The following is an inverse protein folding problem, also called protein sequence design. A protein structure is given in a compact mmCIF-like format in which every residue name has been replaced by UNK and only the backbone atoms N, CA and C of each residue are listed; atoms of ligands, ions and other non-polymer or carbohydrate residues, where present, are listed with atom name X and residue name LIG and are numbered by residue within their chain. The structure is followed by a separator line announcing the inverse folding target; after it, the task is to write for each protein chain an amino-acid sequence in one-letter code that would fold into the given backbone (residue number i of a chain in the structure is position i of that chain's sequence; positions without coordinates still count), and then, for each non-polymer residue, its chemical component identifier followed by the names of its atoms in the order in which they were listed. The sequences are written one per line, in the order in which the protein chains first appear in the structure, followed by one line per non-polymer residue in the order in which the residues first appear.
data_IF_138892966422
#
_entry.id   IF_138892966422
#
_cell.length_a   1.000
_cell.length_b   1.000
_cell.length_c   1.000
_cell.angle_alpha   90.00
_cell.angle_beta   90.00
_cell.angle_gamma   90.00
#
_symmetry.space_group_name_H-M   'P 1'
#
loop_
_entity.id
_entity.type
_entity.pdbx_description
1 polymer ?
#
# COMPACT_ATOMS: atom_id res chain seq x y z
N UNK A 1 21.93 -10.83 2.51
CA UNK A 1 20.83 -10.94 1.29
C UNK A 1 19.85 -11.27 2.42
N UNK A 2 18.40 -10.63 2.54
CA UNK A 2 17.53 -10.74 3.26
C UNK A 2 17.08 -12.22 2.74
N UNK A 3 16.86 -12.87 3.94
CA UNK A 3 16.17 -14.32 3.50
C UNK A 3 14.67 -13.97 3.42
N UNK A 4 14.35 -13.05 3.01
CA UNK A 4 13.09 -12.77 2.90
C UNK A 4 12.71 -12.72 1.03
N UNK A 5 11.21 -13.47 1.29
CA UNK A 5 11.12 -13.75 -0.16
C UNK A 5 11.43 -12.38 -0.95
N UNK A 6 11.65 -12.74 -2.65
CA UNK A 6 11.06 -11.36 -3.40
C UNK A 6 9.36 -11.10 -3.68
N UNK A 7 9.12 -9.49 -3.48
CA UNK A 7 7.80 -9.32 -3.04
C UNK A 7 7.16 -9.55 -4.99
N UNK A 8 5.72 -10.07 -5.20
CA UNK A 8 5.15 -10.11 -6.26
C UNK A 8 5.37 -9.50 -6.91
N UNK A 9 4.96 -7.92 -6.55
CA UNK A 9 4.47 -6.91 -7.69
C UNK A 9 5.86 -6.00 -7.61
N UNK A 10 5.62 -4.99 -8.51
CA UNK A 10 6.86 -4.05 -8.78
C UNK A 10 6.73 -3.24 -8.36
N UNK A 11 7.80 -3.04 -8.01
CA UNK A 11 8.25 -1.90 -6.73
C UNK A 11 9.38 -0.78 -7.63
N UNK A 12 8.85 0.35 -7.77
CA UNK A 12 10.00 1.54 -8.32
C UNK A 12 10.70 2.89 -7.59
N UNK A 13 11.29 3.33 -7.33
CA UNK A 13 11.64 4.37 -6.77
C UNK A 13 10.17 5.60 -6.62
N UNK A 14 9.72 6.15 -5.65
CA UNK A 14 8.86 6.84 -5.98
C UNK A 14 9.47 8.48 -6.43
N UNK A 15 10.49 9.20 -6.21
CA UNK A 15 11.19 10.08 -6.53
C UNK A 15 12.34 10.00 -7.10
N UNK A 16 13.33 10.80 -7.65
CA UNK A 16 14.64 10.60 -8.09
C UNK A 16 15.81 10.91 -6.84
N UNK A 17 15.06 11.75 -6.08
CA UNK A 17 15.96 12.57 -5.11
C UNK A 17 15.90 11.63 -3.45
N UNK A 18 14.58 10.97 -3.87
CA UNK A 18 14.11 10.07 -2.67
C UNK A 18 14.08 9.06 -2.52
N UNK A 19 15.72 8.13 -2.46
CA UNK A 19 16.37 6.85 -2.90
C UNK A 19 15.62 5.91 -1.73
N UNK A 20 14.82 6.39 -0.89
CA UNK A 20 14.31 5.36 0.65
C UNK A 20 13.21 5.67 0.32
N UNK A 21 12.59 5.75 -0.88
CA UNK A 21 11.14 5.89 -1.00
C UNK A 21 10.34 5.23 -2.01
N UNK A 22 9.51 4.41 -2.05
CA UNK A 22 9.31 3.33 -3.29
C UNK A 22 7.39 3.06 -3.34
N UNK A 23 7.07 3.03 -4.70
CA UNK A 23 5.77 2.99 -5.23
C UNK A 23 5.70 1.54 -5.58
N UNK A 24 4.53 0.41 -5.06
CA UNK A 24 4.46 -0.73 -5.39
C UNK A 24 2.99 -0.69 -6.48
N UNK A 25 3.42 -1.68 -7.72
CA UNK A 25 2.55 -1.10 -8.82
C UNK A 25 1.65 -2.71 -9.14
N UNK A 26 0.91 -2.61 -9.27
CA UNK A 26 -0.23 -4.33 -9.70
C UNK A 26 -0.36 -3.80 -11.49
N UNK A 27 0.14 -3.97 -12.44
CA UNK A 27 0.38 -3.48 -13.73
C UNK A 27 0.49 -2.04 -13.76
N UNK A 28 -0.09 -1.31 -13.86
CA UNK A 28 -0.43 0.23 -14.20
C UNK A 28 -1.09 0.53 -12.84
N UNK A 29 -1.30 -0.42 -12.01
CA UNK A 29 -2.61 0.32 -11.15
C UNK A 29 -0.96 0.89 -9.45
N UNK A 30 -1.66 1.92 -9.16
CA UNK A 30 -0.87 2.05 -7.95
C UNK A 30 -1.30 1.76 -6.56
N UNK A 31 -0.96 0.79 -6.08
CA UNK A 31 -1.49 0.36 -4.69
C UNK A 31 -0.67 0.75 -3.50
N UNK A 32 0.46 1.05 -3.28
CA UNK A 32 0.97 1.00 -1.60
C UNK A 32 2.41 1.98 -2.09
N UNK A 33 2.58 2.88 -1.22
CA UNK A 33 4.43 3.38 -0.71
C UNK A 33 5.03 2.73 0.36
N UNK A 34 5.92 2.91 0.23
CA UNK A 34 6.72 2.30 1.37
C UNK A 34 7.90 3.01 1.91
N UNK A 35 8.93 3.39 2.52
CA UNK A 35 9.45 4.76 2.66
C UNK A 35 10.60 4.63 3.94
N UNK A 36 11.40 4.91 3.81
CA UNK A 36 12.52 4.83 5.33
C UNK A 36 11.49 5.84 6.56
N UNK A 37 11.60 5.97 7.48
CA UNK A 37 11.35 6.89 8.47
C UNK A 37 12.40 7.12 9.40
N UNK A 38 12.71 8.43 9.50
CA UNK A 38 14.11 8.84 10.12
C UNK A 38 14.50 8.44 11.42
N UNK A 39 13.55 8.00 12.03
CA UNK A 39 13.70 6.97 13.49
C UNK A 39 14.38 5.44 13.17
N UNK A 40 14.10 4.92 12.21
CA UNK A 40 14.61 3.61 12.03
C UNK A 40 14.39 2.51 11.74
N UNK A 41 13.24 2.93 10.89
CA UNK A 41 12.29 1.53 10.46
C UNK A 41 11.79 1.97 9.22
N UNK A 42 11.03 1.27 8.59
CA UNK A 42 10.59 1.12 7.22
C UNK A 42 9.07 1.17 7.27
N UNK A 43 8.45 2.79 7.01
CA UNK A 43 6.85 2.45 7.25
C UNK A 43 6.32 2.07 5.83
N UNK A 44 5.14 1.23 5.57
CA UNK A 44 4.45 1.15 4.67
C UNK A 44 3.04 1.66 4.81
N UNK A 45 2.33 2.22 3.52
CA UNK A 45 0.88 2.34 3.44
C UNK A 45 0.29 2.41 2.46
N UNK A 46 -0.89 2.13 2.18
CA UNK A 46 -1.90 1.94 0.75
C UNK A 46 -2.56 3.19 0.56
N UNK A 47 -2.20 3.10 -1.01
CA UNK A 47 -2.89 4.80 -1.81
C UNK A 47 -4.31 5.10 -0.86
N UNK A 48 -5.09 3.86 -0.68
CA UNK A 48 -6.64 4.10 -0.33
C UNK A 48 -6.59 4.22 1.08
N UNK A 49 -5.43 4.26 1.87
CA UNK A 49 -5.87 5.17 3.30
C UNK A 49 -6.54 6.17 3.73
N UNK A 50 -7.36 6.91 2.20
CA UNK A 50 -7.72 7.93 2.14
C UNK A 50 -9.31 7.69 1.37
N UNK A 51 -9.44 6.12 1.38
CA UNK A 51 -10.93 6.28 0.72
C UNK A 51 -11.78 6.95 1.76
N UNK A 52 -13.41 6.95 0.64
CA UNK A 52 -14.42 7.49 2.04
C UNK A 52 -14.57 7.14 3.12
N UNK A 53 -14.58 5.84 2.80
CA UNK A 53 -14.91 4.57 4.19
C UNK A 53 -13.90 4.17 5.14
N UNK A 54 -12.43 4.42 4.32
CA UNK A 54 -11.43 4.45 4.89
C UNK A 54 -11.32 4.24 7.28
N UNK A 55 -11.97 4.74 7.01
CA UNK A 55 -12.13 5.03 9.11
C UNK A 55 -12.86 3.92 9.62
N UNK A 56 -13.02 3.30 8.69
CA UNK A 56 -14.13 2.01 9.28
C UNK A 56 -13.21 1.19 9.53
N UNK A 57 -11.92 0.82 8.58
CA UNK A 57 -11.43 -0.63 8.69
C UNK A 57 -10.01 -0.37 9.50
N UNK A 58 -9.46 -1.32 9.86
CA UNK A 58 -7.90 -0.99 10.76
C UNK A 58 -7.24 -0.31 9.22
N UNK A 59 -6.52 0.93 9.83
CA UNK A 59 -6.20 1.84 9.14
C UNK A 59 -4.75 0.48 8.40
N UNK A 60 -4.62 0.60 6.61
CA UNK A 60 -3.73 0.17 6.10
C UNK A 60 -2.49 0.65 5.86
N UNK A 61 -1.26 0.53 7.06
CA UNK A 61 -0.02 0.75 7.18
C UNK A 61 0.09 0.22 8.41
N UNK A 62 1.97 0.65 8.40
CA UNK A 62 2.32 -0.63 9.25
C UNK A 62 4.18 -0.26 9.15
N UNK A 63 5.03 -0.53 10.07
CA UNK A 63 6.13 -0.61 10.32
C UNK A 63 6.78 -1.71 10.21
N UNK A 64 8.10 -1.59 8.99
CA UNK A 64 8.83 -2.79 8.96
C UNK A 64 10.08 -3.00 9.60
N UNK A 65 11.34 -3.57 9.67
CA UNK A 65 12.79 -3.75 9.78
C UNK A 65 13.34 -3.35 8.70
N UNK A 66 12.89 -3.37 7.46
CA UNK A 66 13.60 -3.75 6.07
C UNK A 66 12.46 -2.87 4.95
N UNK A 67 12.77 -2.55 4.00
CA UNK A 67 11.88 -2.18 2.53
C UNK A 67 11.34 -3.40 2.28
N UNK A 68 11.89 -4.57 1.89
CA UNK A 68 11.58 -5.82 1.58
C UNK A 68 10.63 -6.39 2.33
N UNK A 69 10.40 -6.44 3.41
CA UNK A 69 9.70 -6.74 4.91
C UNK A 69 8.53 -5.90 4.95
N UNK A 70 8.37 -4.61 4.82
CA UNK A 70 7.64 -3.51 4.21
C UNK A 70 6.74 -3.82 3.05
N UNK A 71 7.28 -3.74 2.04
CA UNK A 71 7.13 -4.36 0.92
C UNK A 71 5.91 -5.45 0.87
N UNK A 72 6.42 -7.05 1.32
CA UNK A 72 5.82 -8.24 1.76
C UNK A 72 4.61 -7.65 2.45
N UNK A 73 4.74 -7.14 3.85
CA UNK A 73 3.76 -6.82 4.77
C UNK A 73 2.74 -6.04 3.85
N UNK A 74 3.33 -4.73 3.23
CA UNK A 74 1.56 -4.29 2.35
C UNK A 74 1.25 -4.80 0.93
N UNK A 75 1.99 -5.85 0.93
CA UNK A 75 1.26 -7.21 -0.50
C UNK A 75 0.34 -7.42 -0.30
N UNK A 76 0.84 -8.32 1.24
CA UNK A 76 -0.48 -8.95 1.69
C UNK A 76 -1.87 -8.25 2.75
N UNK A 77 -1.77 -7.16 2.75
CA UNK A 77 -2.58 -5.96 3.27
C UNK A 77 -3.36 -5.64 1.52
N UNK A 78 -2.46 -5.38 0.76
CA UNK A 78 -3.16 -5.57 -0.52
C UNK A 78 -4.29 -7.04 -1.04
N UNK A 79 -3.84 -7.94 -0.58
CA UNK A 79 -4.04 -9.07 -1.38
C UNK A 79 -5.35 -9.18 -0.66
N UNK A 80 -5.46 -8.96 0.75
CA UNK A 80 -6.68 -9.26 1.84
C UNK A 80 -7.65 -8.02 2.06
N UNK A 81 -7.44 -6.92 0.95
CA UNK A 81 -8.36 -5.95 0.95
C UNK A 81 -8.76 -6.44 -0.42
N UNK A 82 -8.28 -7.01 -1.72
CA UNK A 82 -8.92 -7.10 -2.98
C UNK A 82 -9.78 -8.30 -2.92
N UNK A 83 -9.98 -9.36 -1.63
CA UNK A 83 -9.86 -10.74 -1.05
C UNK A 83 -11.82 -10.03 0.16
N UNK A 84 -11.71 -8.84 0.17
CA UNK A 84 -12.46 -8.23 1.34
C UNK A 84 -12.53 -8.78 2.71
N UNK A 85 -11.24 -9.23 3.12
CA UNK A 85 -10.75 -10.22 4.00
C UNK A 85 -10.14 -8.82 4.89
N UNK A 86 -9.97 -7.90 4.89
CA UNK A 86 -9.43 -6.92 5.43
C UNK A 86 -10.12 -6.83 7.01
N UNK A 87 -9.37 -6.72 7.98
CA UNK A 87 -10.36 -6.03 9.52
C UNK A 87 -11.29 -4.90 9.67
N UNK A 88 -12.31 -5.24 9.14
CA UNK A 88 -13.47 -4.19 9.72
C UNK A 88 -14.16 -3.60 8.31
N UNK A 89 -13.77 -4.22 6.82
CA UNK A 89 -14.16 -4.29 5.59
C UNK A 89 -15.29 -4.93 5.24
N UNK A 90 -16.65 -4.30 4.72
CA UNK A 90 -17.32 -5.10 4.26
C UNK A 90 -17.39 -5.14 2.69
N UNK A 91 -18.17 -5.85 1.59
CA UNK A 91 -18.16 -5.45 0.35
C UNK A 91 -18.46 -4.87 -0.11
N UNK A 92 -19.13 -3.56 0.19
CA UNK A 92 -19.06 -2.25 -0.34
C UNK A 92 -18.00 -1.34 -0.21
N UNK A 93 -17.34 -2.18 0.85
CA UNK A 93 -15.73 -1.14 0.80
C UNK A 93 -14.78 -1.10 0.09
N UNK A 94 -15.01 -2.45 -0.78
CA UNK A 94 -14.33 -2.72 -2.27
C UNK A 94 -14.59 -1.73 -3.51
N UNK A 95 -16.03 -1.95 -3.20
CA UNK A 95 -16.58 -0.94 -4.71
C UNK A 95 -15.68 0.24 -4.38
N UNK A 96 -16.46 0.97 -2.95
CA UNK A 96 -16.13 2.55 -2.78
C UNK A 96 -14.13 2.73 -2.81
N UNK A 97 -13.35 1.86 -2.42
CA UNK A 97 -12.22 2.07 -3.35
C UNK A 97 -11.37 2.19 -4.12
N UNK A 98 -12.31 1.22 -5.51
CA UNK A 98 -12.65 0.55 -6.81
C UNK A 98 -13.25 2.60 -7.13
N UNK A 99 -13.83 2.53 -7.11
CA UNK A 99 -14.55 4.36 -7.31
C UNK A 99 -13.37 5.21 -6.80
N UNK A 100 -13.13 5.36 -5.68
CA UNK A 100 -11.96 6.51 -5.08
C UNK A 100 -10.53 6.37 -6.47
N UNK A 101 -10.09 5.05 -6.50
CA UNK A 101 -9.34 4.81 -7.87
C UNK A 101 -9.54 5.70 -8.97
N UNK A 102 -10.81 5.68 -9.28
CA UNK A 102 -11.37 6.33 -11.00
C UNK A 102 -11.90 7.36 -10.74
N UNK A 103 -11.76 7.85 -9.65
CA UNK A 103 -12.21 9.30 -9.26
C UNK A 103 -10.79 10.37 -9.11
N UNK A 104 -10.10 9.58 -8.54
CA UNK A 104 -8.85 10.60 -8.45
C UNK A 104 -7.64 11.28 -9.47
N UNK A 105 -8.09 10.25 -10.69
CA UNK A 105 -7.29 10.64 -11.80
C UNK A 105 -8.21 12.22 -12.49
N UNK A 106 -9.99 12.50 -11.96
CA UNK A 106 -10.85 13.50 -12.62
C UNK A 106 -11.18 14.71 -11.74
N UNK A 107 -10.05 14.35 -10.69
CA UNK A 107 -10.34 15.48 -9.46
C UNK A 107 -9.67 16.76 -10.26
N UNK A 108 -10.64 17.67 -10.43
CA UNK A 108 -10.28 19.10 -10.70
C UNK A 108 -8.65 20.02 -9.96
#
# INVERSE_FOLDING_TARGET
MSDLPKPKYKWRQTWPDHRKHFTGFDGERKFAHIHWYHMGWWNWFMCWNWAKNASRWKRPNGQADSARAAALEVEACYEAVLRCEWPGMVPEDLQCMLDHEEWMPTRP
#
